data_IF_903988182487
#
_entry.id   IF_903988182487
#
_cell.length_a   1.000
_cell.length_b   1.000
_cell.length_c   1.000
_cell.angle_alpha   90.00
_cell.angle_beta   90.00
_cell.angle_gamma   90.00
#
_symmetry.space_group_name_H-M   'P 1'
#
loop_
_entity.id
_entity.type
_entity.pdbx_description
1 polymer ?
#
# COMPACT_ATOMS: atom_id res chain seq x y z
N UNK A 1 -29.51 -27.72 -2.64
CA UNK A 1 -28.56 -26.81 -2.64
C UNK A 1 -27.59 -27.04 -1.52
N UNK A 2 -26.13 -27.72 -2.18
CA UNK A 2 -25.79 -27.68 -0.55
C UNK A 2 -24.92 -26.49 0.39
N UNK A 3 -25.15 -26.03 1.44
CA UNK A 3 -24.78 -24.52 1.61
C UNK A 3 -23.03 -24.58 1.42
N UNK A 4 -23.07 -23.04 1.25
CA UNK A 4 -21.75 -22.45 0.86
C UNK A 4 -20.74 -22.69 2.04
N UNK A 5 -19.36 -22.92 2.11
CA UNK A 5 -18.40 -23.01 2.93
C UNK A 5 -18.57 -22.16 3.88
N UNK A 6 -18.98 -20.64 3.63
CA UNK A 6 -19.20 -19.87 4.67
C UNK A 6 -20.58 -20.13 5.43
N UNK A 7 -21.68 -20.12 4.82
CA UNK A 7 -22.88 -20.81 5.42
C UNK A 7 -22.69 -21.84 6.50
N UNK A 8 -22.38 -22.96 5.63
CA UNK A 8 -22.03 -24.06 6.83
C UNK A 8 -20.70 -24.00 7.58
N UNK A 9 -20.04 -22.91 8.09
CA UNK A 9 -18.83 -22.49 9.06
C UNK A 9 -19.96 -21.21 9.82
N UNK A 10 -20.79 -20.76 9.62
CA UNK A 10 -22.45 -19.90 10.29
C UNK A 10 -23.02 -20.41 11.07
N UNK A 11 -23.47 -21.32 10.33
CA UNK A 11 -24.43 -22.38 10.89
C UNK A 11 -23.49 -23.29 12.35
N UNK A 12 -22.28 -23.97 11.80
CA UNK A 12 -22.13 -24.61 13.04
C UNK A 12 -21.38 -23.72 13.97
N UNK A 13 -21.23 -22.68 13.86
CA UNK A 13 -20.60 -21.40 15.18
C UNK A 13 -21.44 -21.26 15.42
N UNK A 14 -23.02 -21.04 15.04
CA UNK A 14 -24.52 -20.91 15.81
C UNK A 14 -24.78 -22.06 16.50
N UNK A 15 -24.54 -23.28 16.30
CA UNK A 15 -24.47 -24.16 17.13
C UNK A 15 -23.84 -24.61 18.72
N UNK A 16 -22.88 -24.09 17.81
CA UNK A 16 -21.46 -23.80 19.05
C UNK A 16 -21.60 -22.98 19.87
N UNK A 17 -22.59 -21.92 19.90
CA UNK A 17 -22.95 -20.94 20.94
C UNK A 17 -21.67 -20.29 20.42
N UNK A 18 -20.48 -19.83 19.55
CA UNK A 18 -19.78 -19.01 19.15
C UNK A 18 -20.12 -17.97 18.27
N UNK A 19 -19.48 -16.96 18.70
CA UNK A 19 -19.82 -15.22 17.88
C UNK A 19 -19.72 -16.05 16.21
N UNK A 20 -20.91 -15.21 15.86
CA UNK A 20 -21.13 -15.13 14.09
C UNK A 20 -20.29 -14.71 13.53
N UNK A 21 -19.25 -15.86 12.52
CA UNK A 21 -18.21 -15.49 11.72
C UNK A 21 -19.25 -14.38 10.60
N UNK A 22 -19.15 -13.59 10.63
CA UNK A 22 -19.87 -12.04 9.65
C UNK A 22 -19.76 -10.57 10.41
N UNK A 23 -19.78 -10.10 9.31
CA UNK A 23 -20.19 -8.26 9.34
C UNK A 23 -19.04 -7.65 9.29
N UNK A 24 -18.48 -6.09 8.77
CA UNK A 24 -17.12 -5.38 8.23
C UNK A 24 -16.14 -5.29 9.04
N UNK A 25 -16.74 -6.00 10.16
CA UNK A 25 -15.11 -5.66 11.24
C UNK A 25 -14.30 -6.37 10.93
N UNK A 26 -13.94 -7.51 10.52
CA UNK A 26 -13.16 -8.28 10.08
C UNK A 26 -11.82 -7.53 8.83
N UNK A 27 -12.93 -7.32 7.90
CA UNK A 27 -12.57 -6.39 7.02
C UNK A 27 -12.20 -4.99 7.62
N UNK A 28 -12.54 -4.47 7.84
CA UNK A 28 -12.05 -3.18 8.64
C UNK A 28 -10.09 -3.22 9.12
N UNK A 29 -10.57 -4.00 10.39
CA UNK A 29 -9.29 -4.81 11.44
C UNK A 29 -8.37 -4.93 10.20
N UNK A 30 -8.54 -5.92 8.93
CA UNK A 30 -7.71 -6.36 8.44
C UNK A 30 -7.25 -5.42 6.87
N UNK A 31 -7.92 -4.42 6.49
CA UNK A 31 -7.38 -3.00 5.99
C UNK A 31 -6.37 -2.66 6.14
N UNK A 32 -6.74 -2.30 7.83
CA UNK A 32 -6.20 -1.35 8.75
C UNK A 32 -4.78 -1.88 8.88
N UNK A 33 -4.53 -2.89 9.11
CA UNK A 33 -3.41 -4.13 9.41
C UNK A 33 -2.68 -4.37 8.11
N UNK A 34 -2.89 -4.68 6.89
CA UNK A 34 -2.21 -4.63 5.16
C UNK A 34 -1.96 -3.18 5.15
N UNK A 35 -2.82 -2.59 5.05
CA UNK A 35 -2.02 -0.63 4.86
C UNK A 35 -1.43 0.02 5.68
N UNK A 36 -1.78 -0.26 7.25
CA UNK A 36 -0.45 -0.20 8.17
C UNK A 36 1.03 -0.36 7.83
N UNK A 37 0.97 -2.01 7.67
CA UNK A 37 2.51 -2.62 6.96
C UNK A 37 2.75 -2.10 5.51
N UNK A 38 1.77 -1.73 5.19
CA UNK A 38 2.22 -1.35 3.44
C UNK A 38 2.69 0.24 3.72
N UNK A 39 2.03 1.16 4.39
CA UNK A 39 2.15 2.59 4.70
C UNK A 39 4.02 2.44 5.69
N UNK A 40 3.91 1.73 6.21
CA UNK A 40 5.38 1.84 7.30
C UNK A 40 6.34 1.73 6.78
N UNK A 41 6.14 0.65 4.92
CA UNK A 41 7.41 0.65 4.46
C UNK A 41 7.12 1.97 3.00
N UNK A 42 6.31 1.87 2.84
CA UNK A 42 6.63 2.67 1.38
C UNK A 42 6.44 4.20 1.39
N UNK A 43 5.93 4.62 2.50
CA UNK A 43 6.19 5.82 2.85
C UNK A 43 7.63 6.81 3.26
N UNK A 44 8.70 5.84 4.03
CA UNK A 44 10.30 6.11 4.02
C UNK A 44 10.69 5.93 2.71
N UNK A 45 10.91 4.50 1.76
CA UNK A 45 10.94 4.50 0.35
C UNK A 45 10.51 5.53 -0.46
N UNK A 46 9.66 5.89 -0.65
CA UNK A 46 9.24 6.78 -1.49
C UNK A 46 9.28 8.39 -2.08
N UNK A 47 9.11 8.68 -0.34
CA UNK A 47 9.67 10.06 0.14
C UNK A 47 11.27 10.47 -0.12
N UNK A 48 12.40 8.77 0.11
CA UNK A 48 13.82 9.08 0.12
C UNK A 48 14.15 9.09 -1.53
N UNK A 49 13.49 7.93 -2.09
CA UNK A 49 13.12 8.18 -3.70
C UNK A 49 13.24 9.02 -4.09
N UNK A 50 12.01 10.19 -3.82
CA UNK A 50 11.47 11.31 -4.93
C UNK A 50 12.32 12.15 -3.93
N UNK A 51 13.11 12.59 -3.59
CA UNK A 51 14.29 13.37 -2.36
C UNK A 51 15.34 13.38 -3.74
N UNK A 52 15.73 11.86 -3.79
CA UNK A 52 17.05 11.51 -4.49
C UNK A 52 16.23 12.19 -6.20
N UNK A 53 15.12 12.09 -6.55
CA UNK A 53 14.90 12.43 -8.52
C UNK A 53 14.42 13.49 -8.49
N UNK A 54 14.45 14.34 -7.26
CA UNK A 54 14.49 15.85 -7.18
C UNK A 54 15.78 16.35 -7.39
N UNK A 55 16.74 15.63 -6.73
CA UNK A 55 18.17 16.46 -6.38
C UNK A 55 19.11 15.90 -8.11
N UNK A 56 18.47 14.82 -8.55
CA UNK A 56 19.41 14.10 -9.02
C UNK A 56 18.60 14.08 -10.39
N UNK A 57 17.91 15.00 -10.92
CA UNK A 57 17.07 14.91 -12.12
C UNK A 57 17.98 14.35 -13.54
N UNK A 58 19.13 15.19 -13.28
CA UNK A 58 20.00 15.19 -14.99
C UNK A 58 21.08 14.08 -14.91
N UNK A 59 20.91 12.50 -13.83
CA UNK A 59 21.64 11.83 -13.83
C UNK A 59 20.95 10.52 -14.73
N UNK A 60 21.60 9.94 -15.01
CA UNK A 60 21.32 8.36 -16.31
C UNK A 60 20.13 7.46 -15.01
N UNK A 61 21.46 7.48 -13.83
CA UNK A 61 20.75 6.59 -12.69
C UNK A 61 19.09 7.02 -12.53
N UNK A 62 18.91 8.34 -11.84
CA UNK A 62 17.59 8.97 -11.66
C UNK A 62 16.78 9.15 -12.54
N UNK A 63 17.15 8.99 -14.04
CA UNK A 63 16.01 8.92 -15.07
C UNK A 63 15.81 7.14 -15.33
N UNK A 64 16.21 6.66 -15.15
CA UNK A 64 16.25 5.15 -15.17
C UNK A 64 15.04 4.75 -13.79
N UNK A 65 15.15 5.23 -12.75
CA UNK A 65 14.85 5.44 -11.62
C UNK A 65 12.94 5.66 -11.89
N UNK A 66 13.19 7.08 -12.01
CA UNK A 66 11.74 7.67 -12.69
C UNK A 66 11.43 7.07 -13.83
N UNK A 67 11.72 6.51 -14.54
CA UNK A 67 10.77 5.58 -15.79
C UNK A 67 10.20 4.35 -15.51
N UNK A 68 11.22 3.81 -14.63
CA UNK A 68 10.63 2.56 -13.23
C UNK A 68 9.40 2.86 -12.64
N UNK A 69 9.56 4.15 -12.29
CA UNK A 69 8.40 4.78 -11.45
C UNK A 69 6.88 4.73 -12.10
N UNK A 70 6.92 5.26 -13.19
CA UNK A 70 6.11 5.64 -14.61
C UNK A 70 5.42 4.68 -14.91
N UNK A 71 6.41 3.37 -15.29
CA UNK A 71 6.30 2.23 -15.49
C UNK A 71 5.27 1.93 -14.66
N UNK A 72 5.60 1.61 -13.49
CA UNK A 72 4.55 1.03 -12.22
C UNK A 72 3.29 1.68 -12.18
N UNK A 73 3.25 2.65 -12.39
CA UNK A 73 2.29 3.32 -12.18
C UNK A 73 1.09 3.49 -12.93
N UNK A 74 1.32 3.19 -14.11
CA UNK A 74 0.87 2.70 -15.00
C UNK A 74 0.22 1.35 -15.59
N UNK A 75 0.52 0.47 -15.06
CA UNK A 75 0.35 -1.20 -14.56
C UNK A 75 -0.71 -1.49 -14.18
N UNK A 76 -1.59 -1.87 -14.14
CA UNK A 76 -2.82 -2.80 -13.89
C UNK A 76 -2.54 -3.33 -12.80
N UNK A 77 -3.56 -3.07 -11.88
CA UNK A 77 -3.23 -3.65 -10.29
C UNK A 77 -3.54 -4.91 -10.09
N UNK A 78 -3.99 -5.42 -11.22
CA UNK A 78 -4.00 -7.11 -11.34
C UNK A 78 -2.62 -7.38 -11.72
N UNK A 79 -1.83 -6.94 -12.54
CA UNK A 79 -0.70 -7.97 -12.81
C UNK A 79 0.24 -7.67 -11.51
N UNK A 80 0.56 -6.49 -10.45
CA UNK A 80 1.14 -6.13 -9.45
C UNK A 80 0.53 -7.59 -8.49
N UNK A 81 -0.98 -7.83 -8.76
CA UNK A 81 -1.56 -8.97 -7.48
C UNK A 81 -0.35 -10.27 -7.84
N UNK A 82 -0.56 -10.49 -9.05
CA UNK A 82 0.42 -11.91 -9.60
C UNK A 82 1.12 -11.76 -9.82
N UNK A 83 2.37 -10.53 -9.78
CA UNK A 83 3.49 -10.74 -9.49
C UNK A 83 4.18 -10.86 -8.11
N UNK A 84 3.12 -10.19 -6.96
CA UNK A 84 3.09 -10.70 -5.71
C UNK A 84 2.63 -11.78 -5.22
N UNK A 85 1.76 -12.48 -5.83
CA UNK A 85 1.35 -13.73 -5.88
C UNK A 85 3.00 -14.68 -5.69
N UNK A 86 3.13 -14.59 -7.29
CA UNK A 86 4.90 -15.65 -7.55
C UNK A 86 5.59 -14.86 -6.35
N UNK A 87 5.73 -13.66 -6.22
CA UNK A 87 7.39 -13.35 -5.40
C UNK A 87 6.95 -13.80 -3.92
N UNK A 88 5.75 -14.11 -3.27
CA UNK A 88 5.30 -13.80 -2.07
C UNK A 88 4.72 -15.36 -1.69
N UNK A 89 3.49 -15.29 -1.78
CA UNK A 89 2.46 -16.52 -2.05
C UNK A 89 2.83 -17.73 -1.91
N UNK A 90 3.56 -18.01 -3.01
CA UNK A 90 4.28 -19.36 -3.62
C UNK A 90 5.23 -19.44 -2.66
N UNK A 91 6.61 -18.90 -2.38
CA UNK A 91 7.31 -19.50 -1.90
C UNK A 91 7.01 -19.26 0.04
N UNK A 92 5.91 -18.74 0.38
CA UNK A 92 5.46 -18.61 2.01
C UNK A 92 4.05 -20.16 1.97
N UNK A 93 3.93 -20.53 1.00
CA UNK A 93 2.96 -21.76 0.76
C UNK A 93 1.72 -21.36 1.31
N UNK A 94 1.57 -19.84 1.17
CA UNK A 94 -0.01 -19.97 1.96
C UNK A 94 -0.22 -18.29 1.43
N UNK A 95 -1.62 -17.98 1.63
CA UNK A 95 -2.08 -16.15 1.54
C UNK A 95 -1.78 -15.70 2.86
N UNK A 96 -1.37 -14.66 2.64
CA UNK A 96 -1.30 -13.90 3.84
C UNK A 96 -1.19 -12.41 3.86
N UNK A 97 -1.53 -11.84 5.51
CA UNK A 97 -1.60 -10.25 5.49
C UNK A 97 -0.13 -9.46 4.72
N UNK A 98 0.74 -10.37 4.94
CA UNK A 98 2.35 -9.93 4.88
C UNK A 98 1.89 -9.55 3.01
N UNK A 99 1.89 -10.86 2.71
CA UNK A 99 1.62 -10.72 0.88
C UNK A 99 0.71 -9.84 0.30
N UNK A 100 -0.37 -9.31 1.07
CA UNK A 100 -1.23 -8.44 0.42
C UNK A 100 -0.47 -6.65 0.90
N UNK A 101 0.18 -6.55 2.03
CA UNK A 101 0.78 -5.26 2.16
C UNK A 101 2.13 -5.34 1.31
N UNK A 102 2.58 -6.21 0.93
CA UNK A 102 3.59 -5.83 0.00
C UNK A 102 2.74 -5.70 -1.42
N UNK A 103 2.22 -6.59 -1.73
CA UNK A 103 1.03 -5.79 -2.87
C UNK A 103 0.95 -4.02 -2.76
N UNK A 104 0.11 -3.77 -1.96
CA UNK A 104 -0.39 -2.22 -1.50
C UNK A 104 1.06 -1.40 -1.50
N UNK A 105 1.95 -1.78 -1.03
CA UNK A 105 3.41 -1.04 -0.69
C UNK A 105 3.89 -1.22 -2.13
N UNK A 106 3.91 -1.68 -2.96
CA UNK A 106 4.27 -1.44 -4.88
C UNK A 106 3.31 -0.77 -5.72
N UNK A 107 1.73 -0.71 -5.14
CA UNK A 107 1.18 0.30 -5.56
C UNK A 107 1.67 1.44 -5.34
N UNK A 108 1.62 1.93 -3.70
CA UNK A 108 2.04 3.50 -3.17
C UNK A 108 3.24 3.70 -3.25
N UNK A 109 4.36 3.02 -3.23
CA UNK A 109 5.52 3.89 -3.52
C UNK A 109 5.76 4.77 -4.92
N UNK A 110 5.05 4.13 -6.11
CA UNK A 110 5.37 5.38 -7.30
C UNK A 110 4.47 6.56 -7.45
N UNK A 111 3.26 6.43 -6.15
CA UNK A 111 2.91 7.36 -6.32
C UNK A 111 3.48 8.33 -4.94
N UNK A 112 4.01 8.02 -4.33
CA UNK A 112 4.39 8.83 -3.29
C UNK A 112 6.36 9.34 -3.75
N UNK A 113 6.79 8.75 -4.53
CA UNK A 113 7.56 8.81 -5.23
C UNK A 113 7.65 10.36 -5.94
N UNK A 114 6.77 10.36 -6.61
CA UNK A 114 6.26 11.11 -7.84
C UNK A 114 5.38 12.64 -7.24
N UNK A 115 4.72 12.47 -6.06
CA UNK A 115 4.05 13.25 -5.29
C UNK A 115 5.28 14.11 -5.01
N UNK A 116 6.14 13.42 -4.09
CA UNK A 116 7.67 13.96 -3.26
C UNK A 116 8.42 14.89 -4.50
N UNK A 117 8.40 13.83 -5.30
CA UNK A 117 9.70 14.72 -6.63
C UNK A 117 8.98 15.70 -7.01
N UNK A 118 7.97 16.15 -7.48
CA UNK A 118 7.31 16.92 -8.03
C UNK A 118 7.15 18.53 -6.59
N UNK A 119 6.94 18.00 -5.42
CA UNK A 119 6.46 19.16 -4.81
C UNK A 119 7.85 19.36 -4.49
N UNK A 120 9.24 18.96 -4.42
CA UNK A 120 10.63 19.32 -4.31
C UNK A 120 10.75 20.06 -5.26
N UNK A 121 10.65 20.11 -6.28
CA UNK A 121 10.67 20.94 -7.78
C UNK A 121 10.20 21.90 -7.64
N UNK A 122 8.96 22.26 -7.05
CA UNK A 122 8.08 23.25 -7.36
C UNK A 122 8.81 24.27 -5.89
N UNK A 123 9.68 24.16 -5.23
CA UNK A 123 10.27 25.12 -4.03
C UNK A 123 11.07 25.84 -5.06
N UNK A 124 11.44 27.23 -4.73
CA UNK A 124 12.34 28.04 -4.93
C UNK A 124 13.62 27.85 -4.85
N UNK A 125 14.20 28.01 -5.63
CA UNK A 125 15.90 27.41 -5.36
C UNK A 125 17.11 27.98 -4.79
N UNK A 126 16.01 29.78 -4.30
CA UNK A 126 16.92 30.32 -3.27
C UNK A 126 17.03 29.52 -2.31
N UNK A 127 15.98 29.04 -1.98
CA UNK A 127 15.65 28.38 -0.33
C UNK A 127 17.17 27.46 -0.32
N UNK A 128 17.19 26.39 -1.56
CA UNK A 128 17.91 26.16 -1.36
C UNK A 128 19.76 26.45 -1.13
N UNK A 129 19.70 27.50 -2.15
CA UNK A 129 21.09 27.74 -2.57
C UNK A 129 21.11 28.98 -0.80
N UNK A 130 20.02 29.45 0.03
CA UNK A 130 20.38 30.06 1.51
C UNK A 130 21.22 28.70 2.29
N UNK A 131 20.42 27.51 2.42
CA UNK A 131 20.73 26.58 3.24
C UNK A 131 22.42 26.18 2.57
N UNK A 132 22.74 26.33 1.52
CA UNK A 132 23.87 26.14 1.10
C UNK A 132 25.20 27.10 1.74
N UNK A 133 24.94 28.12 1.53
CA UNK A 133 25.52 29.66 1.84
C UNK A 133 25.62 29.52 3.42
N UNK A 134 24.76 29.17 3.99
CA UNK A 134 24.99 29.08 5.27
C UNK A 134 25.89 27.66 6.18
N UNK A 135 26.70 27.31 5.20
CA UNK A 135 27.66 25.70 5.16
C UNK A 135 26.96 24.40 5.55
N UNK A 136 25.60 24.17 4.68
CA UNK A 136 24.93 23.32 5.07
C UNK A 136 25.29 22.10 3.61
N UNK A 137 25.73 20.81 4.03
CA UNK A 137 25.80 19.73 2.93
C UNK A 137 24.59 19.87 2.19
N UNK A 138 24.76 18.99 1.35
CA UNK A 138 23.43 18.76 0.19
C UNK A 138 22.37 17.70 0.89
N UNK A 139 22.55 17.15 1.43
CA UNK A 139 21.99 15.65 2.21
C UNK A 139 21.20 16.51 3.53
N UNK A 140 22.26 17.48 4.55
CA UNK A 140 21.74 18.60 5.35
C UNK A 140 20.40 19.19 5.27
N UNK A 141 20.67 20.14 3.86
CA UNK A 141 19.76 21.26 3.04
C UNK A 141 18.56 20.43 2.68
N UNK A 142 18.43 19.12 2.34
CA UNK A 142 17.66 18.27 1.70
C UNK A 142 16.82 17.60 3.24
N UNK A 143 17.34 17.38 4.11
CA UNK A 143 16.76 16.84 5.21
C UNK A 143 15.93 17.76 6.18
N UNK A 144 16.49 19.16 6.76
CA UNK A 144 16.26 20.24 7.37
C UNK A 144 16.17 21.71 6.63
N UNK A 145 15.80 21.44 5.57
CA UNK A 145 15.18 22.68 4.72
C UNK A 145 14.21 22.42 3.86
N UNK A 146 14.58 21.50 3.06
CA UNK A 146 13.60 21.50 1.46
C UNK A 146 12.65 20.06 2.47
N UNK A 147 12.76 19.12 2.47
CA UNK A 147 11.93 17.94 3.05
C UNK A 147 10.77 18.67 4.02
N UNK A 148 11.07 19.45 4.93
CA UNK A 148 10.08 20.15 5.90
C UNK A 148 9.33 21.28 5.35
N UNK A 149 9.60 22.04 4.67
CA UNK A 149 9.49 23.18 3.19
C UNK A 149 7.94 22.44 2.33
N UNK A 150 8.26 21.31 2.28
CA UNK A 150 7.35 20.52 1.27
C UNK A 150 6.30 19.52 2.23
N UNK A 151 6.60 19.74 3.44
CA UNK A 151 6.01 19.21 4.22
C UNK A 151 4.48 18.70 3.63
N UNK A 152 3.73 19.44 2.92
CA UNK A 152 2.74 19.41 3.04
C UNK A 152 2.20 19.01 1.76
N UNK A 153 2.86 19.31 0.95
CA UNK A 153 2.68 18.60 -0.38
C UNK A 153 2.80 17.37 -0.40
N UNK A 154 4.02 16.66 0.12
CA UNK A 154 4.31 15.57 0.71
C UNK A 154 3.38 14.66 1.17
N UNK A 155 3.00 15.17 2.52
CA UNK A 155 2.08 14.61 2.93
C UNK A 155 0.24 14.60 2.45
N UNK A 156 -0.18 15.19 1.43
CA UNK A 156 -1.12 15.70 0.67
C UNK A 156 -1.01 13.94 -0.51
N UNK A 157 0.30 13.98 -0.95
CA UNK A 157 0.58 13.01 -1.59
C UNK A 157 0.52 11.56 -1.20
N UNK A 158 0.92 11.55 0.14
CA UNK A 158 0.67 10.02 1.47
C UNK A 158 -0.66 9.78 1.04
N UNK A 159 -1.42 11.05 1.71
CA UNK A 159 -2.95 10.73 1.58
C UNK A 159 -3.75 10.32 0.58
N UNK A 160 -3.08 10.53 -0.41
CA UNK A 160 -3.87 10.31 -1.98
C UNK A 160 -3.57 8.85 -2.07
N UNK A 161 -2.29 8.79 -2.00
CA UNK A 161 -1.70 7.03 -2.37
C UNK A 161 -2.39 6.04 -1.41
N UNK A 162 -2.71 6.61 -0.22
CA UNK A 162 -3.72 5.86 0.82
C UNK A 162 -5.43 5.64 0.68
N UNK A 163 -5.70 6.48 0.05
CA UNK A 163 -7.11 6.82 -0.42
C UNK A 163 -7.08 5.97 -1.40
N UNK A 164 -6.10 5.77 -2.82
CA UNK A 164 -6.36 5.07 -3.57
C UNK A 164 -6.16 3.38 -3.05
N UNK A 165 -5.30 3.18 -2.44
CA UNK A 165 -5.15 1.72 -1.79
C UNK A 165 -6.12 1.17 -1.22
N UNK A 166 -7.20 2.09 -0.25
CA UNK A 166 -7.66 1.40 0.74
C UNK A 166 -9.01 0.48 -0.47
N UNK A 167 -8.81 1.32 -1.58
CA UNK A 167 -10.53 0.68 -3.01
C UNK A 167 -9.53 -0.57 -3.73
N UNK A 168 -8.57 -0.97 -3.60
CA UNK A 168 -8.23 -1.60 -4.54
C UNK A 168 -8.94 -3.29 -4.27
N UNK A 169 -9.49 -4.22 -4.75
CA UNK A 169 -9.63 -5.30 -5.13
C UNK A 169 -9.25 -6.47 -5.38
N UNK A 170 -8.56 -6.21 -6.94
CA UNK A 170 -7.82 -7.22 -7.57
C UNK A 170 -6.76 -7.40 -7.08
N UNK A 171 -5.34 -7.03 -6.65
CA UNK A 171 -4.32 -7.44 -6.12
C UNK A 171 -4.35 -8.58 -4.53
N UNK A 172 -5.36 -8.16 -4.00
CA UNK A 172 -5.81 -8.81 -2.85
C UNK A 172 -6.66 -9.90 -2.83
N UNK A 173 -7.22 -9.87 -4.08
CA UNK A 173 -7.85 -11.34 -4.26
C UNK A 173 -6.53 -12.74 -4.59
N UNK A 174 -5.84 -12.10 -4.87
CA UNK A 174 -4.66 -12.84 -5.11
C UNK A 174 -3.58 -13.13 -4.16
N UNK A 175 -3.57 -12.56 -3.49
CA UNK A 175 -2.51 -12.16 -1.71
C UNK A 175 -2.79 -12.37 -0.60
N UNK A 176 -4.52 -11.88 -0.51
CA UNK A 176 -4.92 -12.37 1.14
C UNK A 176 -6.25 -12.88 0.84
N UNK A 177 -6.63 -13.41 -0.01
CA UNK A 177 -7.81 -14.44 -0.10
C UNK A 177 -9.02 -14.29 1.04
N UNK A 178 -8.89 -13.48 1.57
CA UNK A 178 -10.31 -12.86 2.92
C UNK A 178 -10.12 -14.38 3.83
N UNK A 179 -10.94 -13.74 5.10
CA UNK A 179 -11.39 -15.24 5.51
C UNK A 179 -12.46 -14.77 6.86
N UNK A 180 -13.21 -15.11 7.15
CA UNK A 180 -14.76 -14.48 7.72
C UNK A 180 -14.34 -14.39 9.23
N UNK A 181 -13.02 -14.74 10.02
CA UNK A 181 -12.78 -14.91 11.31
C UNK A 181 -11.88 -13.42 11.37
N UNK A 182 -12.47 -12.18 12.33
CA UNK A 182 -11.30 -11.69 12.80
C UNK A 182 -9.80 -12.16 13.52
N UNK A 183 -9.14 -11.83 12.83
CA UNK A 183 -7.55 -12.37 12.99
C UNK A 183 -6.46 -11.31 13.22
N UNK A 184 -5.67 -11.00 13.89
CA UNK A 184 -4.56 -10.63 14.59
C UNK A 184 -3.22 -10.70 13.84
N UNK A 185 -3.57 -12.53 13.05
CA UNK A 185 -2.24 -13.17 12.86
C UNK A 185 -2.09 -12.22 11.14
N UNK A 186 -0.23 -11.95 11.13
CA UNK A 186 -0.18 -11.23 9.57
C UNK A 186 0.44 -12.35 8.96
N UNK A 187 0.70 -13.29 9.27
CA UNK A 187 0.82 -14.49 8.47
C UNK A 187 -0.08 -15.23 7.96
N UNK A 188 -1.37 -15.41 8.30
CA UNK A 188 -2.82 -15.93 7.64
C UNK A 188 -3.38 -15.05 6.89
N UNK A 189 -4.82 -15.57 6.37
CA UNK A 189 -5.15 -15.13 5.22
C UNK A 189 -6.16 -14.17 5.96
N UNK A 190 -6.37 -12.74 5.59
CA UNK A 190 -7.35 -11.89 5.88
C UNK A 190 -7.72 -11.38 5.31
N UNK A 191 -8.99 -10.87 5.57
CA UNK A 191 -10.49 -9.99 4.88
C UNK A 191 -10.13 -8.56 5.07
N UNK A 192 -10.42 -8.08 3.69
CA UNK A 192 -10.73 -6.72 3.48
C UNK A 192 -12.10 -6.03 3.51
N UNK A 193 -12.53 -4.90 3.59
CA UNK A 193 -13.51 -4.20 3.05
C UNK A 193 -13.94 -4.13 1.76
N UNK A 194 -13.00 -4.31 0.65
CA UNK A 194 -13.31 -4.02 -1.02
C UNK A 194 -13.80 -5.60 -1.55
N UNK A 195 -13.08 -7.10 -0.54
CA UNK A 195 -12.82 -8.29 -0.85
C UNK A 195 -14.04 -8.73 -0.07
N UNK A 196 -14.30 -8.65 1.29
CA UNK A 196 -15.50 -9.00 1.52
C UNK A 196 -16.85 -8.05 0.89
N UNK A 197 -16.90 -7.06 0.36
CA UNK A 197 -17.65 -6.38 -0.83
C UNK A 197 -18.60 -7.58 -2.01
N UNK A 198 -17.12 -7.79 -2.68
CA UNK A 198 -17.13 -8.99 -3.72
C UNK A 198 -17.40 -10.50 -3.17
N UNK A 199 -16.94 -10.59 -2.49
CA UNK A 199 -17.50 -12.21 -1.78
C UNK A 199 -19.37 -11.89 -0.95
N UNK A 200 -19.92 -10.96 -0.37
CA UNK A 200 -20.96 -10.90 -0.53
C UNK A 200 -21.98 -10.70 -1.85
N UNK A 201 -21.27 -9.77 -2.83
CA UNK A 201 -22.26 -10.00 -4.41
C UNK A 201 -22.34 -11.24 -4.76
N UNK A 202 -20.96 -11.96 -4.58
CA UNK A 202 -21.61 -13.13 -5.24
C UNK A 202 -21.99 -14.30 -4.58
N UNK A 203 -22.31 -13.78 -3.37
CA UNK A 203 -22.45 -14.85 -2.14
C UNK A 203 -24.46 -14.55 -1.84
N UNK A 204 -25.33 -14.63 -2.77
CA UNK A 204 -26.25 -13.90 -2.47
C UNK A 204 -27.52 -14.76 -1.22
N UNK A 205 -26.59 -15.52 -0.93
CA UNK A 205 -27.32 -16.40 0.46
C UNK A 205 -26.89 -15.90 1.75
N UNK A 206 -25.85 -14.45 1.97
CA UNK A 206 -25.62 -14.01 2.71
C UNK A 206 -25.83 -13.15 3.07
#
# INVERSE_FOLDING_TARGET
TEPTPTAYKAMKAIEAGEPIPGGIANGIVGTMIMLGMAVIVAVPLGILCGAFLAENSKNRFAQFVSYLTDLLQGTPSVIIGIITYIWVVVPMKGYSAIAGSVALCIMMVPLIVRSTEETLKILPASLKEAGLALGGNKARVMMRVQLPAAFGGIFTGILLAVSRVIGETAPLMFTALGCSLIRFSVDKPISEVPLLTWDFFNDPTL
#
